data_IF_342074552151
#
_entry.id   IF_342074552151
#
_cell.length_a   1.000
_cell.length_b   1.000
_cell.length_c   1.000
_cell.angle_alpha   90.00
_cell.angle_beta   90.00
_cell.angle_gamma   90.00
#
_symmetry.space_group_name_H-M   'P 1'
#
loop_
_entity.id
_entity.type
_entity.pdbx_description
1 polymer ?
#
# COMPACT_ATOMS: atom_id res chain seq x y z
N UNK A 1 17.96 -11.78 -13.20
CA UNK A 1 17.17 -12.45 -12.37
C UNK A 1 17.67 -11.66 -10.87
N UNK A 2 16.98 -10.92 -10.48
CA UNK A 2 17.44 -10.51 -8.99
C UNK A 2 17.63 -11.43 -7.77
N UNK A 3 18.85 -11.58 -7.17
CA UNK A 3 18.88 -12.20 -6.20
C UNK A 3 17.60 -12.64 -4.92
N UNK A 4 17.26 -13.12 -4.44
CA UNK A 4 16.17 -13.16 -3.16
C UNK A 4 16.72 -12.10 -2.62
N UNK A 5 18.29 -12.12 -2.05
CA UNK A 5 18.29 -11.03 -0.81
C UNK A 5 17.92 -9.45 -1.68
N UNK A 6 18.67 -9.37 -2.74
CA UNK A 6 18.44 -8.22 -3.16
C UNK A 6 17.14 -7.44 -3.31
N UNK A 7 16.01 -8.33 -3.54
CA UNK A 7 14.54 -8.16 -3.25
C UNK A 7 14.16 -8.09 -1.91
N UNK A 8 14.41 -8.57 -1.24
CA UNK A 8 14.20 -8.69 0.40
C UNK A 8 14.67 -7.39 0.73
N UNK A 9 16.45 -6.88 0.59
CA UNK A 9 16.20 -5.43 0.90
C UNK A 9 15.34 -4.33 0.01
N UNK A 10 15.26 -4.43 -1.18
CA UNK A 10 14.45 -3.14 -1.73
C UNK A 10 12.92 -3.00 -0.76
N UNK A 11 12.35 -3.89 -0.38
CA UNK A 11 11.18 -3.78 -0.02
C UNK A 11 11.16 -3.22 1.59
N UNK A 12 12.37 -3.56 2.15
CA UNK A 12 12.34 -3.75 3.66
C UNK A 12 12.92 -1.80 3.97
N UNK A 13 14.00 -0.80 2.69
CA UNK A 13 14.25 -0.04 2.48
C UNK A 13 12.85 0.85 2.12
N UNK A 14 11.73 0.73 1.13
CA UNK A 14 10.95 0.70 1.12
C UNK A 14 9.32 0.99 1.90
N UNK A 15 9.79 -0.06 2.84
CA UNK A 15 8.56 0.32 4.14
C UNK A 15 9.61 1.17 5.37
N UNK A 16 10.45 1.08 5.30
CA UNK A 16 11.07 2.58 5.82
C UNK A 16 10.88 3.38 5.80
N UNK A 17 11.46 3.63 4.67
CA UNK A 17 10.83 5.26 4.14
C UNK A 17 9.59 5.56 3.73
N UNK A 18 8.40 4.17 4.11
CA UNK A 18 7.44 4.82 4.57
C UNK A 18 7.20 5.13 5.59
N UNK A 19 7.00 3.96 6.39
CA UNK A 19 7.02 4.62 8.17
C UNK A 19 7.35 6.00 8.49
N UNK A 20 8.23 6.24 7.80
CA UNK A 20 8.99 8.11 8.30
C UNK A 20 8.59 8.80 7.11
N UNK A 21 7.90 8.61 6.45
CA UNK A 21 7.38 10.16 5.39
C UNK A 21 5.79 9.58 5.28
N UNK A 22 4.86 9.01 5.35
CA UNK A 22 3.50 8.31 4.86
C UNK A 22 3.56 8.13 3.64
N UNK A 23 4.75 8.14 3.13
CA UNK A 23 4.45 8.00 1.31
C UNK A 23 5.60 7.41 0.53
N UNK A 24 5.52 6.45 0.08
CA UNK A 24 6.80 5.40 -0.56
C UNK A 24 7.31 6.74 -1.92
N UNK A 25 8.54 7.01 -2.04
CA UNK A 25 8.93 7.27 -3.33
C UNK A 25 8.19 6.41 -4.82
N UNK A 26 8.46 6.82 -6.00
CA UNK A 26 7.77 6.45 -6.54
C UNK A 26 8.57 5.07 -7.21
N UNK A 27 9.99 4.97 -7.50
CA UNK A 27 11.04 4.47 -7.45
C UNK A 27 11.12 2.95 -6.77
N UNK A 28 10.40 3.04 -5.24
CA UNK A 28 10.58 2.03 -4.16
C UNK A 28 8.98 1.62 -3.88
N UNK A 29 8.13 2.08 -4.59
CA UNK A 29 6.43 1.76 -4.65
C UNK A 29 6.65 0.23 -5.14
N UNK A 30 7.58 -0.17 -6.22
CA UNK A 30 7.06 -1.51 -7.05
C UNK A 30 7.43 -2.18 -6.01
N UNK A 31 8.61 -2.17 -5.37
CA UNK A 31 9.33 -2.87 -4.09
C UNK A 31 8.01 -3.50 -3.42
N UNK A 32 7.47 -3.12 -2.86
CA UNK A 32 6.47 -2.53 -1.63
C UNK A 32 5.20 -4.04 -2.40
N UNK A 33 5.64 -4.51 -3.80
CA UNK A 33 4.39 -5.55 -4.09
C UNK A 33 5.03 -7.13 -3.90
N UNK A 34 6.37 -6.93 -3.81
CA UNK A 34 7.02 -8.16 -3.93
C UNK A 34 7.21 -8.11 -1.98
N UNK A 35 6.82 -7.76 -1.32
CA UNK A 35 7.07 -7.68 0.39
C UNK A 35 6.23 -8.86 0.64
N UNK A 36 6.16 -9.17 1.83
CA UNK A 36 5.00 -10.17 2.83
C UNK A 36 4.10 -9.49 3.04
N UNK A 37 2.71 -9.67 2.51
CA UNK A 37 2.06 -8.46 2.83
C UNK A 37 1.50 -8.52 4.66
N UNK A 38 1.81 -8.95 5.44
CA UNK A 38 1.77 -8.59 6.79
C UNK A 38 2.85 -7.60 6.84
N UNK A 39 3.85 -7.55 6.88
CA UNK A 39 4.30 -6.60 6.86
C UNK A 39 4.51 -5.08 5.90
N UNK A 40 3.32 -5.21 5.29
CA UNK A 40 3.21 -3.89 4.86
C UNK A 40 1.64 -3.36 5.39
N UNK A 41 1.12 -4.60 5.69
CA UNK A 41 -0.43 -3.93 6.69
C UNK A 41 0.14 -3.66 7.88
N UNK A 42 1.02 -3.84 8.65
CA UNK A 42 1.61 -3.89 9.56
C UNK A 42 2.02 -2.24 9.67
N UNK A 43 3.13 -2.05 8.73
CA UNK A 43 3.24 -0.19 8.41
C UNK A 43 1.88 0.64 7.99
N UNK A 44 0.82 0.23 7.14
CA UNK A 44 -0.16 0.74 6.68
C UNK A 44 -1.53 0.84 7.73
N UNK A 45 -1.27 0.01 9.18
CA UNK A 45 -2.33 -0.15 10.00
C UNK A 45 -1.66 1.36 11.25
N UNK A 46 -0.41 0.95 11.31
CA UNK A 46 0.62 2.36 12.29
C UNK A 46 -0.01 3.63 11.64
N UNK A 47 0.38 4.13 10.49
CA UNK A 47 -0.01 4.72 8.93
C UNK A 47 -1.15 5.76 9.33
N UNK A 48 -2.21 4.49 9.41
CA UNK A 48 -3.92 4.55 9.08
C UNK A 48 -4.44 5.44 10.59
N UNK A 49 -3.64 4.54 11.65
CA UNK A 49 -3.95 5.08 13.15
C UNK A 49 -3.57 6.51 13.61
N UNK A 50 -2.57 6.86 13.07
CA UNK A 50 -1.69 8.71 13.03
C UNK A 50 -2.75 9.15 12.33
N UNK A 51 -2.96 8.82 11.12
CA UNK A 51 -3.59 9.35 10.24
C UNK A 51 -5.42 9.48 10.18
N UNK A 52 -5.38 8.90 10.80
CA UNK A 52 -7.48 8.68 10.55
C UNK A 52 -7.53 7.55 11.60
N UNK A 53 -6.70 7.57 12.75
CA UNK A 53 -7.31 6.56 14.06
C UNK A 53 -7.89 5.85 13.90
N UNK A 54 -9.08 5.20 14.05
CA UNK A 54 -10.19 4.27 14.67
C UNK A 54 -11.50 4.27 13.82
N UNK A 55 -11.45 5.85 13.98
CA UNK A 55 -12.63 5.86 13.06
C UNK A 55 -13.46 5.62 11.89
N UNK A 56 -13.70 4.30 11.62
CA UNK A 56 -14.18 3.80 9.80
C UNK A 56 -15.94 4.49 9.41
N UNK A 57 -15.31 5.10 8.23
CA UNK A 57 -16.63 5.94 7.53
C UNK A 57 -16.82 4.94 6.75
N UNK A 58 -18.72 5.33 6.46
CA UNK A 58 -19.24 4.61 5.69
C UNK A 58 -19.80 5.64 4.84
N UNK A 59 -19.90 5.16 3.63
CA UNK A 59 -20.68 5.89 2.50
C UNK A 59 -21.80 5.31 1.72
N UNK A 60 -22.85 5.37 1.55
CA UNK A 60 -23.56 4.76 0.65
C UNK A 60 -23.41 4.91 -0.97
N UNK A 61 -22.75 4.10 -1.11
CA UNK A 61 -22.13 3.90 -2.89
C UNK A 61 -23.30 3.39 -3.50
N UNK A 62 -24.26 3.86 -4.48
CA UNK A 62 -24.61 3.37 -5.41
C UNK A 62 -24.15 3.73 -6.81
N UNK A 63 -23.92 2.22 -7.26
CA UNK A 63 -23.12 2.40 -8.54
C UNK A 63 -24.46 2.46 -9.62
N UNK A 64 -24.90 3.24 -10.55
CA UNK A 64 -25.67 2.79 -11.35
C UNK A 64 -24.93 2.39 -12.90
N UNK A 65 -24.74 1.88 -13.92
CA UNK A 65 -24.32 1.19 -14.49
C UNK A 65 -25.47 1.72 -15.62
N UNK A 66 -24.93 2.77 -16.57
CA UNK A 66 -25.61 3.15 -17.43
C UNK A 66 -25.66 3.28 -18.77
N UNK A 67 -24.55 1.88 -19.09
CA UNK A 67 -24.89 1.16 -19.99
C UNK A 67 -23.91 -0.16 -19.65
N UNK A 68 -24.53 -1.06 -20.69
CA UNK A 68 -23.36 -2.48 -20.88
C UNK A 68 -23.06 -2.66 -21.99
N UNK A 69 -22.89 -2.01 -23.11
CA UNK A 69 -22.23 -2.02 -24.44
C UNK A 69 -20.78 -1.65 -24.44
N UNK A 70 -20.27 -2.24 -24.68
CA UNK A 70 -18.40 -2.45 -24.88
C UNK A 70 -18.18 -2.33 -26.01
N UNK A 71 -16.71 -1.96 -25.99
CA UNK A 71 -16.90 -2.31 -28.01
C UNK A 71 -15.56 -3.31 -28.29
#
# INVERSE_FOLDING_TARGET
MVSSGAMETAWREALEAVGRYGRPVEATAHALADAPWEAVAEVARELRLEGKGTLVTYSPKVFIPLTTLCR
#
